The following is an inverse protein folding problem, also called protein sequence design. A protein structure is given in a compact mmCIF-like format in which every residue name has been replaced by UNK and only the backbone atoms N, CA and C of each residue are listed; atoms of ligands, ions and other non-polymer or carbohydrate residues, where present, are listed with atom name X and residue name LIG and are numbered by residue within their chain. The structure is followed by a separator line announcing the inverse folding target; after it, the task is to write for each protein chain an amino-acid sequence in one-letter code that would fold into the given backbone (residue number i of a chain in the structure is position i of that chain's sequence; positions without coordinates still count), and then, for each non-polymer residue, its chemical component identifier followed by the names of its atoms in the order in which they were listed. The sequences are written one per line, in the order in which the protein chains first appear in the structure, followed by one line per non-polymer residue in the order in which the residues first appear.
data_IF_877013323742
#
_entry.id   IF_877013323742
#
_cell.length_a   1.000
_cell.length_b   1.000
_cell.length_c   1.000
_cell.angle_alpha   90.00
_cell.angle_beta   90.00
_cell.angle_gamma   90.00
#
_symmetry.space_group_name_H-M   'P 1'
#
loop_
_entity.id
_entity.type
_entity.pdbx_description
1 polymer ?
#
# COMPACT_ATOMS: atom_id res chain seq x y z
N UNK A 1 9.57 10.91 -12.61
CA UNK A 1 8.24 10.70 -11.91
C UNK A 1 6.78 10.86 -12.74
N UNK A 2 6.80 9.96 -13.38
CA UNK A 2 5.12 10.14 -14.21
C UNK A 2 4.53 8.68 -13.44
N UNK A 3 3.61 9.04 -13.42
CA UNK A 3 2.34 8.21 -12.52
C UNK A 3 1.28 7.74 -13.40
N UNK A 4 1.66 6.42 -13.79
CA UNK A 4 0.98 5.64 -15.29
C UNK A 4 0.24 4.43 -14.56
N UNK A 5 -1.13 4.92 -15.32
CA UNK A 5 -2.22 4.31 -14.90
C UNK A 5 -2.07 2.63 -15.35
N UNK A 6 -2.70 1.68 -14.81
CA UNK A 6 -2.47 0.16 -15.51
C UNK A 6 -4.16 -0.38 -15.19
N UNK A 7 -4.80 -1.05 -16.04
CA UNK A 7 -5.93 -1.46 -16.11
C UNK A 7 -5.91 -3.01 -15.63
N UNK A 8 -6.41 -3.70 -14.45
CA UNK A 8 -6.88 -4.96 -13.61
C UNK A 8 -8.46 -5.02 -14.17
N UNK A 9 -8.78 -6.32 -14.57
CA UNK A 9 -10.14 -6.65 -14.77
C UNK A 9 -11.28 -5.32 -15.02
N UNK A 10 -10.95 -5.07 -16.26
CA UNK A 10 -11.72 -4.23 -16.99
C UNK A 10 -12.49 -3.07 -16.94
N UNK A 11 -12.55 -2.73 -15.05
CA UNK A 11 -13.50 -1.71 -15.04
C UNK A 11 -12.65 -0.68 -14.04
N UNK A 12 -11.14 -1.19 -13.41
CA UNK A 12 -10.24 -0.73 -11.91
C UNK A 12 -9.04 0.04 -13.33
N UNK A 13 -8.94 1.13 -12.87
CA UNK A 13 -7.24 1.76 -13.04
C UNK A 13 -6.89 1.69 -11.80
N UNK A 14 -5.37 1.63 -12.23
CA UNK A 14 -4.30 1.15 -11.20
C UNK A 14 -3.15 2.78 -11.02
N UNK A 15 -3.67 3.89 -10.44
CA UNK A 15 -2.25 4.98 -10.40
C UNK A 15 -1.07 4.28 -9.16
N UNK A 16 -0.04 4.52 -10.17
CA UNK A 16 0.78 4.00 -9.41
C UNK A 16 2.22 4.52 -9.58
N UNK A 17 3.06 4.74 -8.05
CA UNK A 17 4.40 5.07 -8.09
C UNK A 17 5.85 4.18 -7.66
N UNK A 18 6.56 4.76 -8.12
CA UNK A 18 7.87 3.56 -7.74
C UNK A 18 9.02 4.15 -7.40
N UNK A 19 9.67 4.24 -7.16
CA UNK A 19 11.53 4.77 -6.98
C UNK A 19 12.26 3.77 -5.85
N UNK A 20 13.55 4.10 -6.09
CA UNK A 20 14.82 3.19 -5.91
C UNK A 20 15.87 4.38 -5.22
N UNK A 21 15.77 5.00 -4.12
CA UNK A 21 17.04 5.60 -3.97
C UNK A 21 17.86 5.08 -2.48
N UNK A 22 18.83 5.80 -2.10
CA UNK A 22 19.90 5.16 -1.06
C UNK A 22 18.87 4.69 0.37
N UNK A 23 17.46 5.72 0.65
CA UNK A 23 17.03 5.74 1.41
C UNK A 23 16.06 3.78 1.59
N UNK A 24 15.89 3.95 0.63
CA UNK A 24 15.19 2.62 0.03
C UNK A 24 14.56 2.25 -1.49
N UNK A 25 13.85 1.56 -1.05
CA UNK A 25 12.33 1.07 -2.52
C UNK A 25 11.10 1.47 -1.86
N UNK A 26 10.07 2.33 -2.44
CA UNK A 26 8.98 2.40 -2.64
C UNK A 26 7.89 1.99 -3.66
N UNK A 27 6.86 1.84 -3.33
CA UNK A 27 5.77 1.28 -4.19
C UNK A 27 4.78 1.87 -3.61
N UNK A 28 3.69 2.83 -4.43
CA UNK A 28 2.88 3.66 -3.85
C UNK A 28 1.65 3.46 -5.20
N UNK A 29 0.33 3.03 -4.55
CA UNK A 29 -0.59 2.93 -5.51
C UNK A 29 -1.81 3.41 -5.38
N UNK A 30 -2.66 4.11 -6.17
CA UNK A 30 -4.22 3.72 -5.44
C UNK A 30 -5.05 3.44 -6.85
N UNK A 31 -6.18 2.19 -6.20
CA UNK A 31 -7.08 2.10 -7.31
C UNK A 31 -7.76 2.94 -7.28
N UNK A 32 -8.58 3.14 -8.67
CA UNK A 32 -9.64 4.07 -9.01
C UNK A 32 -10.73 3.51 -10.05
N UNK A 33 -11.81 3.60 -9.82
CA UNK A 33 -13.15 2.98 -10.84
C UNK A 33 -12.50 3.81 -12.20
N UNK A 34 -12.48 3.16 -13.53
CA UNK A 34 -12.72 3.32 -14.51
C UNK A 34 -13.98 4.80 -14.64
N UNK A 35 -15.22 4.46 -14.34
CA UNK A 35 -16.10 5.28 -14.34
C UNK A 35 -15.81 6.66 -13.78
N UNK A 36 -15.30 6.34 -12.38
CA UNK A 36 -14.91 7.35 -12.25
C UNK A 36 -14.25 8.77 -12.77
N UNK A 37 -13.25 8.22 -13.50
CA UNK A 37 -11.73 8.69 -14.30
C UNK A 37 -12.78 8.95 -15.71
N UNK A 38 -13.72 8.18 -16.10
CA UNK A 38 -14.49 8.69 -17.24
C UNK A 38 -15.55 10.15 -17.24
N UNK A 39 -15.92 10.11 -15.80
CA UNK A 39 -16.88 11.29 -15.40
C UNK A 39 -15.80 12.33 -15.31
N UNK A 40 -14.92 12.28 -14.65
CA UNK A 40 -13.62 13.13 -14.64
C UNK A 40 -13.43 13.64 -15.86
N UNK A 41 -12.95 13.08 -17.05
CA UNK A 41 -12.70 13.06 -18.74
C UNK A 41 -13.78 14.27 -19.15
N UNK A 42 -15.00 13.78 -19.15
CA UNK A 42 -15.86 14.48 -19.53
C UNK A 42 -16.66 15.51 -18.71
N UNK A 43 -15.74 16.36 -17.81
CA UNK A 43 -15.99 17.54 -17.52
C UNK A 43 -17.11 17.43 -16.01
N UNK A 44 -16.30 16.12 -14.88
CA UNK A 44 -17.30 15.75 -13.94
C UNK A 44 -16.00 16.51 -13.00
N UNK A 45 -16.58 16.45 -11.54
CA UNK A 45 -15.94 17.07 -10.81
C UNK A 45 -15.09 15.90 -9.84
N UNK A 46 -13.12 16.23 -10.18
CA UNK A 46 -12.39 15.27 -9.49
C UNK A 46 -12.36 15.32 -8.22
N UNK A 47 -12.78 16.60 -7.83
CA UNK A 47 -12.54 16.29 -5.93
C UNK A 47 -13.79 15.29 -5.34
N UNK A 48 -14.78 14.81 -5.75
CA UNK A 48 -15.49 13.93 -5.62
C UNK A 48 -15.36 12.56 -5.37
N UNK A 49 -13.71 12.09 -6.26
CA UNK A 49 -13.22 10.83 -6.53
C UNK A 49 -12.55 10.81 -5.24
N UNK A 50 -12.67 9.59 -4.14
CA UNK A 50 -11.63 9.11 -3.34
C UNK A 50 -10.50 8.66 -3.90
N UNK A 51 -9.38 9.58 -3.88
CA UNK A 51 -7.73 8.17 -4.01
C UNK A 51 -7.80 7.82 -2.95
N UNK A 52 -7.52 6.60 -2.69
CA UNK A 52 -7.22 5.52 -1.39
C UNK A 52 -5.31 5.60 -1.55
N UNK A 53 -4.09 5.96 -1.66
CA UNK A 53 -2.90 5.71 -1.56
C UNK A 53 -2.51 4.82 -0.71
N UNK A 54 -2.25 3.67 -1.36
CA UNK A 54 -1.67 2.03 -0.25
C UNK A 54 -0.09 1.70 -1.06
N UNK A 55 0.32 0.79 0.16
CA UNK A 55 1.79 0.50 -0.45
C UNK A 55 2.75 -0.14 0.42
N UNK A 56 4.26 -0.01 0.09
CA UNK A 56 4.90 -0.51 0.74
C UNK A 56 6.40 0.13 0.44
N UNK A 57 6.93 0.20 1.57
CA UNK A 57 8.50 0.42 2.05
C UNK A 57 9.45 -0.65 1.61
N UNK A 58 10.57 -0.34 1.68
CA UNK A 58 11.73 -1.86 1.99
C UNK A 58 12.73 -0.60 2.09
N UNK A 59 13.00 -0.22 3.36
CA UNK A 59 14.62 0.63 3.52
C UNK A 59 15.50 -0.12 4.44
N UNK A 60 16.54 0.44 4.28
CA UNK A 60 17.87 -0.66 5.09
C UNK A 60 17.56 -0.26 6.70
N UNK A 61 18.03 -1.54 7.58
CA UNK A 61 17.83 -1.17 8.97
C UNK A 61 19.32 -0.80 9.14
N UNK A 62 19.27 0.70 9.49
CA UNK A 62 20.42 1.55 9.93
C UNK A 62 20.56 1.05 10.80
N UNK A 63 21.91 0.19 11.19
CA UNK A 63 22.97 0.20 12.32
C UNK A 63 23.87 1.41 12.78
N UNK A 64 23.31 2.31 13.30
CA UNK A 64 24.53 3.56 13.30
C UNK A 64 25.69 2.24 13.79
N UNK A 65 26.98 2.77 13.05
CA UNK A 65 27.54 1.95 13.20
C UNK A 65 28.90 2.92 14.39
N UNK A 66 28.37 2.57 15.48
CA UNK A 66 29.32 3.15 16.59
C UNK A 66 30.19 2.39 17.15
N UNK A 67 31.25 2.64 16.51
CA UNK A 67 32.85 2.31 16.47
C UNK A 67 33.04 1.03 16.12
N UNK A 68 34.13 1.16 15.20
CA UNK A 68 35.08 0.14 15.04
C UNK A 68 35.27 -1.29 15.02
N UNK A 69 34.73 -1.80 13.99
CA UNK A 69 35.41 -3.38 13.44
C UNK A 69 35.10 -3.68 12.05
N UNK A 70 36.09 -4.00 11.40
CA UNK A 70 36.16 -3.95 10.60
C UNK A 70 35.16 -5.08 10.13
N UNK A 71 34.59 -5.52 9.88
CA UNK A 71 33.56 -6.44 9.58
C UNK A 71 32.42 -6.06 8.51
N UNK A 72 32.98 -6.56 7.18
CA UNK A 72 32.27 -6.26 5.94
C UNK A 72 30.81 -7.01 5.46
N UNK A 73 29.74 -7.17 7.08
CA UNK A 73 28.66 -7.53 7.63
C UNK A 73 27.39 -6.98 7.77
N UNK A 74 27.85 -5.54 8.06
CA UNK A 74 27.09 -4.51 8.71
C UNK A 74 25.73 -3.95 7.83
N UNK A 75 25.30 -4.27 7.15
CA UNK A 75 24.06 -4.40 6.62
C UNK A 75 23.44 -6.00 6.41
N UNK A 76 22.40 -6.31 7.24
CA UNK A 76 21.77 -7.81 7.71
C UNK A 76 20.31 -7.59 7.40
N UNK A 77 19.48 -6.56 7.41
CA UNK A 77 18.17 -6.73 7.26
C UNK A 77 17.36 -4.99 7.02
N UNK A 78 16.33 -5.72 6.08
CA UNK A 78 15.28 -4.46 5.99
C UNK A 78 14.27 -4.08 6.41
N UNK A 79 13.97 -3.03 6.85
CA UNK A 79 12.20 -2.46 7.56
C UNK A 79 11.67 -2.68 6.15
N UNK A 80 10.27 -3.91 6.29
CA UNK A 80 9.62 -3.51 5.37
C UNK A 80 8.06 -2.74 6.19
N UNK A 81 8.06 -1.72 5.87
CA UNK A 81 6.43 -0.74 5.97
C UNK A 81 5.66 -1.04 5.31
N UNK A 82 4.16 -1.30 5.30
CA UNK A 82 2.92 -1.77 4.65
C UNK A 82 2.19 -0.64 5.04
N UNK A 83 1.62 0.24 4.03
CA UNK A 83 0.34 0.86 4.25
C UNK A 83 -1.05 0.66 3.28
N UNK A 84 -1.91 0.87 4.44
CA UNK A 84 -3.09 0.83 3.30
C UNK A 84 -4.18 1.85 3.79
N UNK A 85 -5.08 3.02 3.17
CA UNK A 85 -5.49 3.55 3.01
C UNK A 85 -7.01 2.42 2.58
N UNK A 86 -8.19 2.90 3.30
CA UNK A 86 -9.25 2.31 3.69
C UNK A 86 -10.15 2.82 3.34
N UNK A 87 -11.41 3.58 2.84
CA UNK A 87 -12.66 4.34 2.99
C UNK A 87 -14.00 3.16 3.24
N UNK A 88 -14.45 3.76 4.14
CA UNK A 88 -15.77 2.87 4.90
C UNK A 88 -16.85 4.27 4.94
N UNK A 89 -17.83 4.04 3.43
CA UNK A 89 -18.49 4.40 3.52
C UNK A 89 -19.79 3.95 4.27
N UNK A 90 -20.49 4.46 5.32
CA UNK A 90 -21.67 4.50 6.28
C UNK A 90 -22.86 5.05 6.09
N UNK A 91 -24.25 4.51 5.57
CA UNK A 91 -25.00 4.87 5.60
C UNK A 91 -25.41 5.70 6.86
N UNK A 92 -25.85 6.86 6.51
CA UNK A 92 -25.63 8.03 7.68
C UNK A 92 -26.69 7.83 9.00
N UNK A 93 -26.39 6.48 10.16
CA UNK A 93 -26.66 6.36 10.76
C UNK A 93 -25.20 5.87 11.71
N UNK A 94 -25.64 5.91 13.07
CA UNK A 94 -24.59 5.69 13.62
C UNK A 94 -24.28 4.00 13.80
N UNK A 95 -22.73 3.91 13.36
CA UNK A 95 -22.56 2.70 12.58
C UNK A 95 -22.72 1.62 13.88
N UNK A 96 -22.98 0.43 14.14
CA UNK A 96 -23.29 -0.35 14.62
C UNK A 96 -22.22 -1.01 15.24
N UNK A 97 -22.13 -1.39 16.20
CA UNK A 97 -20.84 -1.88 16.94
C UNK A 97 -20.37 -3.51 16.15
N UNK A 98 -21.03 -3.85 15.93
CA UNK A 98 -21.33 -5.00 14.58
C UNK A 98 -20.76 -4.51 13.70
N UNK A 99 -21.09 -3.81 12.93
CA UNK A 99 -20.50 -3.01 11.65
C UNK A 99 -19.13 -2.95 11.75
N UNK A 100 -18.83 -2.05 12.87
CA UNK A 100 -16.88 -1.84 13.21
C UNK A 100 -16.73 -2.99 13.04
N UNK A 101 -16.70 -3.96 13.68
CA UNK A 101 -16.24 -5.21 13.88
C UNK A 101 -16.43 -6.16 12.70
N UNK A 102 -17.11 -6.23 11.78
CA UNK A 102 -17.13 -6.93 10.49
C UNK A 102 -16.20 -5.59 9.67
N UNK A 103 -15.47 -4.48 10.14
CA UNK A 103 -14.82 -3.79 9.07
C UNK A 103 -13.41 -4.36 9.30
N UNK A 104 -13.41 -4.26 11.26
CA UNK A 104 -11.99 -4.60 11.08
C UNK A 104 -11.79 -5.53 10.86
N UNK A 105 -12.70 -6.55 10.91
CA UNK A 105 -12.43 -7.87 10.50
C UNK A 105 -11.67 -7.87 9.02
N UNK A 106 -12.19 -7.01 8.23
CA UNK A 106 -11.83 -7.30 6.97
C UNK A 106 -10.57 -6.62 6.40
N UNK A 107 -10.61 -4.97 7.26
CA UNK A 107 -9.17 -4.56 7.09
C UNK A 107 -8.02 -6.02 7.66
N UNK A 108 -8.03 -6.16 8.77
CA UNK A 108 -7.02 -7.84 9.25
C UNK A 108 -6.88 -7.90 8.08
N UNK A 109 -8.06 -8.79 7.82
CA UNK A 109 -7.99 -9.93 6.11
C UNK A 109 -7.34 -9.53 5.26
N UNK A 110 -6.93 -8.36 4.75
CA UNK A 110 -5.84 -7.74 3.74
C UNK A 110 -4.62 -7.52 3.97
N UNK A 111 -4.51 -6.89 5.43
CA UNK A 111 -3.61 -6.97 6.03
C UNK A 111 -2.58 -7.97 6.35
N UNK A 112 -3.26 -9.25 6.62
CA UNK A 112 -2.78 -10.68 6.88
C UNK A 112 -2.49 -11.26 5.30
N UNK A 113 -3.18 -11.41 4.63
CA UNK A 113 -3.26 -11.63 2.99
C UNK A 113 -2.01 -10.69 2.29
N UNK A 114 -1.79 -9.76 2.75
CA UNK A 114 -0.91 -9.24 2.09
C UNK A 114 0.66 -9.62 2.55
N UNK A 115 1.15 -9.86 4.03
CA UNK A 115 1.80 -10.12 4.86
C UNK A 115 2.28 -11.63 4.06
N UNK A 116 0.93 -12.26 4.27
CA UNK A 116 1.36 -13.79 3.58
C UNK A 116 2.20 -13.56 1.68
N UNK A 117 1.95 -12.54 1.26
CA UNK A 117 2.09 -12.67 -0.28
C UNK A 117 3.72 -12.11 -0.20
N UNK A 118 3.49 -11.28 0.57
CA UNK A 118 5.14 -10.74 1.20
C UNK A 118 5.83 -12.01 0.88
N UNK A 119 5.93 -12.16 2.29
CA UNK A 119 6.69 -13.47 2.88
C UNK A 119 6.64 -14.39 1.87
N UNK A 120 5.60 -14.98 1.29
CA UNK A 120 5.55 -16.32 0.09
C UNK A 120 6.68 -15.64 -1.17
N UNK A 121 6.35 -14.67 -1.38
CA UNK A 121 7.10 -13.43 -2.64
C UNK A 121 8.63 -13.98 -2.33
N UNK A 122 8.78 -13.53 -1.12
CA UNK A 122 10.54 -13.86 -0.40
C UNK A 122 10.99 -14.91 0.28
N UNK A 123 10.03 -15.74 -0.06
CA UNK A 123 10.53 -17.19 0.57
C UNK A 123 10.88 -17.29 2.18
N UNK A 124 10.23 -16.52 2.48
CA UNK A 124 10.09 -15.97 3.84
C UNK A 124 8.57 -17.24 4.87
N UNK A 125 9.12 -18.40 3.93
CA UNK A 125 7.82 -19.37 5.26
C UNK A 125 8.00 -19.93 6.49
N UNK A 126 7.29 -20.12 7.21
CA UNK A 126 7.18 -19.75 8.44
C UNK A 126 7.75 -21.47 8.73
N UNK A 127 8.71 -21.66 9.20
CA UNK A 127 9.58 -22.95 9.92
C UNK A 127 8.88 -23.41 10.89
#
# INVERSE_FOLDING_TARGET
MHIQPYNMHKEILVLEETSIDEMGAFLVYAPIELLAITSIVNGGDATKVPILPSGIIISPVGRLSSNRDNTANAHNGSILTVAFQILICGHNNPTSKQQQMEVVASVHGVLSATILKIKATLGCSDL
#
